data_IF_381043534979
#
_entry.id   IF_381043534979
#
_cell.length_a   1.000
_cell.length_b   1.000
_cell.length_c   1.000
_cell.angle_alpha   90.00
_cell.angle_beta   90.00
_cell.angle_gamma   90.00
#
_symmetry.space_group_name_H-M   'P 1'
#
loop_
_entity.id
_entity.type
_entity.pdbx_description
1 polymer ?
#
# COMPACT_ATOMS: atom_id res chain seq x y z
N UNK A 1 29.30 -25.67 12.84
CA UNK A 1 28.32 -25.48 11.64
C UNK A 1 26.99 -24.83 11.58
N UNK A 2 26.28 -25.66 12.72
CA UNK A 2 24.54 -25.16 12.93
C UNK A 2 24.10 -24.60 13.27
N UNK A 3 24.90 -23.70 14.81
CA UNK A 3 25.15 -22.00 15.12
C UNK A 3 25.16 -20.83 13.99
N UNK A 4 26.05 -21.40 13.00
CA UNK A 4 25.98 -20.25 11.78
C UNK A 4 25.14 -20.22 11.16
N UNK A 5 24.29 -21.23 10.72
CA UNK A 5 22.83 -21.35 9.79
C UNK A 5 22.10 -20.83 10.52
N UNK A 6 21.37 -21.41 12.05
CA UNK A 6 20.71 -20.59 12.91
C UNK A 6 20.57 -19.43 12.97
N UNK A 7 22.00 -18.32 12.87
CA UNK A 7 21.89 -17.34 12.74
C UNK A 7 21.75 -16.52 11.31
N UNK A 8 21.82 -16.83 10.55
CA UNK A 8 21.45 -17.03 9.24
C UNK A 8 20.19 -16.47 8.83
N UNK A 9 19.35 -17.45 9.56
CA UNK A 9 18.05 -18.07 8.91
C UNK A 9 17.25 -17.04 10.12
N UNK A 10 18.07 -16.94 11.23
CA UNK A 10 17.08 -15.50 12.19
C UNK A 10 17.13 -13.92 11.46
N UNK A 11 18.46 -13.86 11.11
CA UNK A 11 18.29 -12.43 10.31
C UNK A 11 17.82 -12.38 9.14
N UNK A 12 17.44 -13.69 8.17
CA UNK A 12 16.26 -13.56 7.33
C UNK A 12 15.19 -12.70 8.30
N UNK A 13 14.76 -13.92 8.52
CA UNK A 13 13.40 -13.85 9.55
C UNK A 13 13.25 -12.02 9.75
N UNK A 14 13.71 -11.70 10.21
CA UNK A 14 13.88 -10.24 10.94
C UNK A 14 13.92 -9.43 9.72
N UNK A 15 14.24 -9.65 8.48
CA UNK A 15 14.43 -8.82 7.75
C UNK A 15 13.18 -9.22 6.67
N UNK A 16 12.71 -10.39 6.78
CA UNK A 16 10.97 -10.40 5.99
C UNK A 16 10.28 -9.84 6.65
N UNK A 17 10.12 -10.16 8.35
CA UNK A 17 9.15 -9.61 9.22
C UNK A 17 9.84 -7.33 8.95
N UNK A 18 10.59 -7.24 8.65
CA UNK A 18 11.04 -5.75 8.86
C UNK A 18 10.51 -4.95 7.48
N UNK A 19 10.90 -6.30 6.28
CA UNK A 19 9.85 -5.59 4.99
C UNK A 19 8.43 -5.72 4.99
N UNK A 20 7.93 -6.83 5.78
CA UNK A 20 6.53 -6.69 5.68
C UNK A 20 6.01 -5.49 6.46
N UNK A 21 6.48 -5.09 7.34
CA UNK A 21 6.25 -3.71 8.46
C UNK A 21 5.93 -2.74 7.37
N UNK A 22 6.80 -2.95 6.64
CA UNK A 22 7.25 -1.17 5.55
C UNK A 22 6.24 -1.42 4.68
N UNK A 23 5.79 -2.38 4.16
CA UNK A 23 4.57 -2.87 3.17
C UNK A 23 3.38 -2.01 4.10
N UNK A 24 3.36 -3.07 4.64
CA UNK A 24 1.56 -2.85 5.65
C UNK A 24 1.68 -1.41 6.24
N UNK A 25 2.78 -0.66 6.54
CA UNK A 25 2.63 0.97 7.00
C UNK A 25 2.28 1.16 5.48
N UNK A 26 2.85 1.64 4.52
CA UNK A 26 3.14 2.10 3.29
C UNK A 26 1.75 1.60 2.78
N UNK A 27 0.80 0.68 2.92
CA UNK A 27 -0.15 0.01 2.36
C UNK A 27 -1.41 0.80 3.26
N UNK A 28 -0.97 1.19 4.57
CA UNK A 28 -1.89 1.92 5.24
C UNK A 28 -1.62 3.16 4.96
N UNK A 29 -1.18 4.00 4.80
CA UNK A 29 -0.10 5.71 4.36
C UNK A 29 -1.43 6.01 2.90
N UNK A 30 -0.99 4.93 2.36
CA UNK A 30 -1.70 5.01 0.78
C UNK A 30 -3.23 5.66 1.10
N UNK A 31 -3.70 4.54 1.92
CA UNK A 31 -5.22 5.60 2.02
C UNK A 31 -5.50 6.71 2.46
N UNK A 32 -4.80 7.65 3.25
CA UNK A 32 -4.88 9.06 3.42
C UNK A 32 -3.96 9.65 2.56
N UNK A 33 -3.14 9.42 1.70
CA UNK A 33 -2.58 10.18 0.31
C UNK A 33 -3.93 10.47 -0.49
N UNK A 34 -3.63 12.17 -0.30
CA UNK A 34 -4.76 12.75 -1.54
C UNK A 34 -4.38 12.47 -3.09
N UNK A 35 -5.48 11.96 -3.32
CA UNK A 35 -5.84 11.78 -4.75
C UNK A 35 -5.14 12.96 -5.41
N UNK A 36 -4.77 13.59 -6.53
CA UNK A 36 -4.30 14.20 -7.18
C UNK A 36 -5.48 14.21 -7.89
N UNK A 37 -6.14 16.12 -7.77
CA UNK A 37 -6.78 16.27 -8.69
C UNK A 37 -7.16 15.87 -9.67
N UNK A 38 -8.29 15.58 -10.54
CA UNK A 38 -8.64 15.06 -11.67
C UNK A 38 -8.81 16.14 -12.38
N UNK A 39 -7.81 17.03 -13.38
CA UNK A 39 -7.42 18.05 -14.14
C UNK A 39 -9.24 18.21 -14.80
N UNK A 40 -9.88 17.30 -14.64
CA UNK A 40 -10.90 17.19 -15.71
C UNK A 40 -12.44 17.58 -15.08
N UNK A 41 -12.39 17.87 -14.00
CA UNK A 41 -12.99 18.00 -12.71
C UNK A 41 -13.63 19.91 -12.79
N UNK A 42 -14.67 19.98 -13.52
CA UNK A 42 -14.48 21.90 -13.47
C UNK A 42 -14.78 22.07 -12.07
N UNK A 43 -14.39 23.45 -12.48
CA UNK A 43 -13.97 24.50 -10.76
C UNK A 43 -15.67 24.54 -10.59
N UNK A 44 -16.98 23.86 -11.10
CA UNK A 44 -18.43 24.58 -10.88
C UNK A 44 -18.27 24.02 -9.55
N UNK A 45 -17.93 23.50 -8.56
CA UNK A 45 -18.63 22.94 -7.67
C UNK A 45 -17.92 23.72 -6.33
N UNK A 46 -16.60 24.77 -6.83
CA UNK A 46 -16.47 25.73 -6.34
C UNK A 46 -16.96 26.72 -6.21
N UNK A 47 -17.70 27.22 -7.40
CA UNK A 47 -18.42 28.31 -7.55
C UNK A 47 -20.12 28.19 -6.72
N UNK A 48 -20.33 27.11 -6.41
CA UNK A 48 -21.51 26.61 -5.57
C UNK A 48 -21.09 26.70 -4.13
N UNK A 49 -20.04 26.93 -3.36
CA UNK A 49 -19.46 26.92 -1.91
C UNK A 49 -19.30 28.14 -1.74
N UNK A 50 -19.57 29.28 -2.93
CA UNK A 50 -19.03 30.97 -2.55
C UNK A 50 -21.08 31.20 -2.95
N UNK A 51 -22.05 30.70 -3.24
CA UNK A 51 -23.12 30.81 -3.03
C UNK A 51 -23.80 30.79 -1.81
N UNK A 52 -23.03 29.89 -0.65
CA UNK A 52 -23.99 29.40 0.28
C UNK A 52 -23.27 30.46 0.77
N UNK A 53 -24.22 31.22 1.94
CA UNK A 53 -24.17 31.98 2.97
C UNK A 53 -23.24 31.53 4.11
N UNK A 54 -22.19 32.64 4.62
CA UNK A 54 -21.52 32.38 5.60
C UNK A 54 -22.42 31.55 6.62
N UNK A 55 -23.27 32.17 6.82
CA UNK A 55 -24.29 31.56 8.93
C UNK A 55 -24.47 30.11 8.04
N UNK A 56 -24.96 29.75 7.14
CA UNK A 56 -25.84 28.02 7.22
C UNK A 56 -24.09 27.31 6.82
N UNK A 57 -23.02 27.90 6.53
CA UNK A 57 -21.83 27.06 6.60
C UNK A 57 -21.82 26.10 7.91
N UNK A 58 -21.66 27.47 9.38
CA UNK A 58 -21.02 27.05 10.43
C UNK A 58 -22.64 25.92 10.96
N UNK A 59 -23.94 25.50 10.22
CA UNK A 59 -24.35 24.54 10.96
C UNK A 59 -24.70 23.25 10.10
N UNK A 60 -23.70 23.60 9.37
CA UNK A 60 -23.85 21.96 8.95
C UNK A 60 -22.50 21.44 9.11
N UNK A 61 -21.32 21.83 8.74
CA UNK A 61 -20.33 21.86 8.70
C UNK A 61 -19.81 20.92 10.24
N UNK A 62 -20.35 19.61 10.66
CA UNK A 62 -19.58 18.77 11.58
C UNK A 62 -18.30 18.75 11.20
N UNK A 63 -17.06 19.31 12.10
CA UNK A 63 -15.96 18.90 11.34
C UNK A 63 -15.18 17.54 11.13
N UNK A 64 -15.37 17.39 9.90
CA UNK A 64 -14.67 15.81 9.11
C UNK A 64 -13.45 15.65 9.46
N UNK A 65 -13.26 14.75 10.31
CA UNK A 65 -12.02 13.99 10.93
C UNK A 65 -11.10 14.16 9.49
N UNK A 66 -10.07 14.44 9.51
CA UNK A 66 -9.23 14.60 8.34
C UNK A 66 -7.80 13.92 8.71
N UNK A 67 -8.15 12.08 8.64
CA UNK A 67 -6.86 11.62 8.90
C UNK A 67 -5.88 11.67 7.74
N UNK A 68 -4.46 12.25 8.02
CA UNK A 68 -3.51 12.33 7.46
C UNK A 68 -2.62 11.32 7.88
N UNK A 69 -1.81 10.90 6.86
CA UNK A 69 -0.38 10.13 6.91
C UNK A 69 0.51 10.82 8.30
N UNK A 70 1.16 10.23 8.72
CA UNK A 70 2.26 10.44 9.92
C UNK A 70 3.63 11.09 8.65
N UNK A 71 3.96 11.68 8.93
CA UNK A 71 5.91 11.92 8.12
C UNK A 71 6.36 10.19 8.65
N UNK A 72 6.27 9.81 9.24
CA UNK A 72 7.00 8.27 8.93
C UNK A 72 6.69 7.54 8.51
N UNK A 73 5.44 7.40 8.41
CA UNK A 73 4.62 6.76 7.41
C UNK A 73 4.73 7.28 5.91
N UNK A 74 5.14 8.34 5.67
CA UNK A 74 5.05 8.65 4.58
C UNK A 74 6.38 8.21 4.42
N UNK A 75 7.95 8.38 4.95
CA UNK A 75 8.90 7.70 4.65
C UNK A 75 8.93 6.27 4.14
N UNK A 76 7.94 5.55 4.94
CA UNK A 76 8.02 3.83 4.99
C UNK A 76 7.06 4.26 3.18
N UNK A 77 6.09 4.96 2.86
CA UNK A 77 5.83 4.90 1.77
C UNK A 77 6.93 4.89 0.91
N UNK A 78 7.53 5.77 0.62
CA UNK A 78 8.48 6.13 -0.42
C UNK A 78 9.30 4.93 0.07
N UNK A 79 9.69 4.34 1.07
CA UNK A 79 11.13 3.04 0.97
C UNK A 79 10.28 1.67 0.11
N UNK A 80 9.01 1.60 0.80
CA UNK A 80 7.99 0.88 0.05
C UNK A 80 7.75 0.51 -1.28
N UNK A 81 8.04 1.92 -1.83
CA UNK A 81 8.00 1.37 -3.42
C UNK A 81 9.62 1.61 -3.84
N UNK A 82 10.58 1.77 -3.63
CA UNK A 82 11.92 1.69 -3.72
C UNK A 82 12.08 0.38 -3.98
N UNK A 83 11.35 -0.73 -2.37
CA UNK A 83 11.47 -2.03 -2.25
C UNK A 83 10.78 -3.22 -3.70
N UNK A 84 9.87 -2.35 -3.69
CA UNK A 84 8.94 -2.91 -5.31
C UNK A 84 9.22 -2.70 -6.21
N UNK A 85 10.43 -2.05 -6.97
CA UNK A 85 11.07 -1.43 -7.54
C UNK A 85 12.42 -2.23 -7.94
N UNK A 86 13.05 -2.57 -6.80
CA UNK A 86 13.96 -3.91 -7.00
C UNK A 86 13.32 -5.12 -6.89
N UNK A 87 12.24 -5.40 -7.29
CA UNK A 87 11.88 -6.38 -7.76
C UNK A 87 11.83 -6.61 -9.38
N UNK A 88 12.91 -7.56 -10.04
CA UNK A 88 13.53 -7.11 -11.39
C UNK A 88 13.41 -9.06 -11.52
N UNK A 89 13.43 -8.63 -13.12
CA UNK A 89 13.81 -10.12 -14.12
C UNK A 89 14.44 -11.39 -12.97
N UNK A 90 15.47 -11.09 -12.47
CA UNK A 90 16.61 -11.62 -11.75
C UNK A 90 15.75 -12.01 -10.07
N UNK A 91 14.69 -11.80 -9.87
CA UNK A 91 14.15 -12.61 -8.77
C UNK A 91 12.58 -13.22 -9.25
N UNK A 92 11.95 -12.51 -10.24
CA UNK A 92 10.79 -13.05 -10.47
C UNK A 92 10.65 -13.42 -12.20
N UNK A 93 10.23 -14.13 -12.69
CA UNK A 93 10.08 -14.68 -14.37
C UNK A 93 8.75 -13.42 -14.43
N UNK A 94 8.02 -12.72 -13.67
CA UNK A 94 6.76 -11.84 -13.97
C UNK A 94 7.12 -10.50 -13.15
N UNK A 95 7.83 -10.08 -12.83
CA UNK A 95 7.94 -8.78 -11.99
C UNK A 95 7.01 -7.80 -11.34
N UNK A 96 6.38 -8.12 -12.68
CA UNK A 96 4.79 -7.15 -12.60
C UNK A 96 3.93 -7.46 -11.89
N UNK A 97 3.57 -8.59 -12.39
CA UNK A 97 2.66 -9.71 -11.22
C UNK A 97 3.06 -9.98 -9.89
N UNK A 98 4.69 -9.88 -9.38
CA UNK A 98 5.70 -10.31 -8.49
C UNK A 98 4.87 -8.83 -7.70
N UNK A 99 5.36 -7.45 -7.96
CA UNK A 99 5.10 -6.29 -7.28
C UNK A 99 3.51 -6.33 -6.93
N UNK A 100 2.81 -6.88 -7.89
CA UNK A 100 1.17 -6.49 -7.76
C UNK A 100 0.56 -6.93 -6.37
N UNK A 101 1.14 -8.39 -6.44
CA UNK A 101 1.25 -9.39 -5.77
C UNK A 101 1.42 -8.88 -4.18
N UNK A 102 2.65 -8.63 -3.96
CA UNK A 102 3.42 -8.19 -2.75
C UNK A 102 2.44 -6.76 -2.29
N UNK A 103 1.65 -6.01 -3.06
CA UNK A 103 0.88 -4.79 -2.74
C UNK A 103 -0.21 -5.09 -2.23
N UNK A 104 -0.75 -6.16 -2.73
CA UNK A 104 -2.12 -6.39 -2.57
C UNK A 104 -2.21 -6.90 -1.04
N UNK A 105 -1.28 -7.95 -1.01
CA UNK A 105 -1.46 -8.72 -0.17
C UNK A 105 -0.87 -7.87 1.52
N UNK A 106 0.27 -6.60 1.34
CA UNK A 106 0.32 -5.79 1.93
C UNK A 106 -0.94 -4.52 2.05
N UNK A 107 -2.08 -4.40 1.45
CA UNK A 107 -3.79 -4.26 1.41
C UNK A 107 -4.57 -5.51 2.01
N UNK A 108 -3.86 -6.42 2.84
CA UNK A 108 -4.56 -7.47 3.30
C UNK A 108 -5.40 -8.20 2.63
N UNK A 109 -5.39 -8.19 0.83
CA UNK A 109 -6.36 -9.19 0.08
C UNK A 109 -6.43 -10.40 1.04
N UNK A 110 -7.28 -11.12 0.67
CA UNK A 110 -7.97 -12.59 0.88
C UNK A 110 -7.19 -13.27 -0.34
N UNK A 111 -6.65 -14.17 0.12
CA UNK A 111 -5.60 -15.06 -0.60
C UNK A 111 -6.61 -15.81 -1.73
N UNK A 112 -7.88 -16.01 -1.75
CA UNK A 112 -9.02 -16.46 -2.40
C UNK A 112 -9.37 -15.98 -3.71
N UNK A 113 -9.36 -13.73 -3.06
CA UNK A 113 -9.58 -12.90 -3.82
C UNK A 113 -8.03 -12.87 -4.93
N UNK A 114 -7.43 -12.85 -4.65
CA UNK A 114 -5.91 -12.82 -5.07
C UNK A 114 -5.73 -14.00 -6.23
N UNK A 115 -5.99 -15.08 -5.84
CA UNK A 115 -6.03 -16.60 -6.44
C UNK A 115 -7.24 -16.23 -7.80
N UNK A 116 -7.93 -15.31 -7.55
CA UNK A 116 -9.19 -15.58 -8.84
C UNK A 116 -8.95 -14.47 -9.45
N UNK A 117 -8.40 -13.41 -9.30
CA UNK A 117 -7.37 -11.90 -9.80
C UNK A 117 -6.34 -12.84 -10.73
N UNK A 118 -5.52 -13.13 -9.82
CA UNK A 118 -4.48 -13.76 -10.85
C UNK A 118 -4.84 -14.88 -11.86
N UNK A 119 -5.90 -15.90 -11.30
CA UNK A 119 -5.82 -17.17 -12.42
C UNK A 119 -4.92 -18.28 -11.80
N UNK A 120 -4.75 -18.49 -11.00
CA UNK A 120 -3.79 -19.63 -10.16
C UNK A 120 -4.69 -20.41 -8.96
N UNK A 121 -4.35 -21.13 -9.20
CA UNK A 121 -4.75 -21.73 -7.40
C UNK A 121 -3.94 -20.97 -6.31
N UNK A 122 -5.12 -21.15 -4.98
CA UNK A 122 -4.41 -20.30 -3.88
C UNK A 122 -2.73 -20.64 -3.57
N UNK A 123 -2.55 -21.78 -3.47
CA UNK A 123 -1.69 -22.37 -3.11
C UNK A 123 -0.55 -22.01 -4.09
N UNK A 124 -0.70 -22.22 -5.03
CA UNK A 124 0.26 -21.92 -5.83
C UNK A 124 0.71 -19.64 -5.79
N UNK A 125 -0.29 -18.89 -5.81
CA UNK A 125 -0.08 -17.68 -5.14
C UNK A 125 0.50 -17.87 -3.97
N UNK A 126 -0.04 -18.73 -2.87
CA UNK A 126 1.21 -18.25 -1.53
C UNK A 126 2.44 -18.56 -1.76
N UNK A 127 2.93 -19.84 -2.73
CA UNK A 127 4.16 -20.39 -2.93
C UNK A 127 4.77 -18.93 -4.06
N UNK A 128 4.06 -18.38 -4.65
CA UNK A 128 4.54 -17.46 -5.20
C UNK A 128 5.03 -16.21 -4.51
N UNK A 129 4.24 -15.95 -3.49
CA UNK A 129 4.65 -15.07 -2.55
C UNK A 129 5.52 -15.00 -1.51
N UNK A 130 6.04 -16.31 -1.03
CA UNK A 130 6.82 -17.12 -0.32
C UNK A 130 8.12 -17.22 -0.80
N UNK A 131 8.48 -17.09 -2.38
CA UNK A 131 9.70 -17.31 -3.06
C UNK A 131 10.44 -15.95 -2.91
#
# INVERSE_FOLDING_TARGET
MQRSLEKIIEEKIKLISYITDILDDAAYAERFISKPHNRNCPSMYKILDYCYDKKDLGFYDKPKLVLRATPRQMTRYGLALDILMEVDKDVSDNPRMARKLLWLRANRFQWTKLAKQFGYHRTTIKKMYET
#
